data_IF_175672516029
#
_entry.id   IF_175672516029
#
_cell.length_a   1.000
_cell.length_b   1.000
_cell.length_c   1.000
_cell.angle_alpha   90.00
_cell.angle_beta   90.00
_cell.angle_gamma   90.00
#
_symmetry.space_group_name_H-M   'P 1'
#
loop_
_entity.id
_entity.type
_entity.pdbx_description
1 polymer ?
#
# COMPACT_ATOMS: atom_id res chain seq x y z
N UNK A 1 27.04 -15.35 31.53
CA UNK A 1 27.27 -15.33 29.69
C UNK A 1 26.15 -16.56 29.58
N UNK A 2 25.10 -15.78 29.06
CA UNK A 2 24.20 -16.24 27.98
C UNK A 2 23.69 -15.09 26.63
N UNK A 3 24.15 -15.37 25.41
CA UNK A 3 23.97 -14.76 24.09
C UNK A 3 22.62 -14.67 23.47
N UNK A 4 21.93 -13.44 24.09
CA UNK A 4 20.43 -13.47 23.73
C UNK A 4 20.92 -13.55 21.80
N UNK A 5 20.49 -14.36 21.48
CA UNK A 5 20.33 -14.07 19.97
C UNK A 5 19.62 -13.16 19.37
N UNK A 6 19.98 -12.25 17.90
CA UNK A 6 19.11 -10.71 17.90
C UNK A 6 18.39 -12.07 16.91
N UNK A 7 17.05 -11.97 17.25
CA UNK A 7 15.33 -12.25 16.83
C UNK A 7 15.52 -10.94 15.65
N UNK A 8 16.53 -11.14 14.10
CA UNK A 8 16.21 -9.83 12.82
C UNK A 8 15.50 -10.77 12.45
N UNK A 9 13.86 -10.38 11.69
CA UNK A 9 13.38 -10.79 10.52
C UNK A 9 14.27 -10.42 9.65
N UNK A 10 14.19 -11.00 8.32
CA UNK A 10 15.20 -10.73 7.53
C UNK A 10 14.73 -9.33 6.62
N UNK A 11 15.40 -8.36 7.07
CA UNK A 11 14.88 -7.13 5.76
C UNK A 11 15.58 -7.39 4.94
N UNK A 12 14.58 -7.74 3.96
CA UNK A 12 14.71 -6.84 2.60
C UNK A 12 15.46 -5.67 1.68
N UNK A 13 16.72 -6.14 1.44
CA UNK A 13 17.64 -4.74 1.30
C UNK A 13 17.57 -4.47 -0.17
N UNK A 14 17.11 -3.25 -0.82
CA UNK A 14 16.86 -3.70 -1.91
C UNK A 14 18.09 -2.55 -2.79
N UNK A 15 18.87 -3.14 -3.76
CA UNK A 15 19.87 -2.18 -4.54
C UNK A 15 19.87 -2.44 -5.99
N UNK A 16 19.88 -1.37 -6.72
CA UNK A 16 19.93 -1.05 -8.10
C UNK A 16 20.79 -1.10 -8.52
N UNK A 17 21.05 -1.50 -9.83
CA UNK A 17 22.24 -1.20 -10.63
C UNK A 17 21.70 -2.21 -11.76
N UNK A 18 21.26 -1.41 -12.58
CA UNK A 18 20.90 -1.32 -13.79
C UNK A 18 19.58 -1.92 -13.76
N UNK A 19 18.79 -2.38 -15.27
CA UNK A 19 17.40 -2.98 -15.24
C UNK A 19 17.24 -4.29 -15.19
N UNK A 20 17.43 -4.48 -13.26
CA UNK A 20 17.50 -5.47 -12.72
C UNK A 20 17.42 -5.87 -11.30
N UNK A 21 15.75 -6.19 -10.34
CA UNK A 21 15.99 -6.55 -9.03
C UNK A 21 17.03 -7.71 -8.59
N UNK A 22 17.66 -7.04 -7.52
CA UNK A 22 18.26 -8.26 -6.73
C UNK A 22 17.46 -8.47 -5.44
N UNK A 23 16.96 -9.93 -5.34
CA UNK A 23 16.24 -10.33 -4.21
C UNK A 23 17.59 -11.38 -3.23
N UNK A 24 17.59 -10.84 -2.31
CA UNK A 24 18.47 -11.50 -1.25
C UNK A 24 17.58 -12.94 -0.73
N UNK A 25 17.81 -14.16 -1.15
CA UNK A 25 17.56 -15.24 0.15
C UNK A 25 18.66 -15.82 0.24
N UNK A 26 18.90 -16.02 1.68
CA UNK A 26 19.83 -16.64 2.33
C UNK A 26 21.39 -16.09 1.81
N UNK A 27 21.53 -15.23 1.96
CA UNK A 27 23.15 -14.32 1.72
C UNK A 27 23.50 -14.92 0.21
N UNK A 28 23.30 -15.38 -0.39
CA UNK A 28 23.37 -15.26 -1.70
C UNK A 28 22.70 -14.54 -2.81
N UNK A 29 23.24 -14.17 -3.68
CA UNK A 29 22.37 -13.14 -4.60
C UNK A 29 22.63 -13.86 -5.71
N UNK A 30 21.84 -14.04 -6.60
CA UNK A 30 20.86 -14.66 -7.32
C UNK A 30 20.36 -13.75 -8.09
N UNK A 31 20.31 -13.88 -9.98
CA UNK A 31 19.17 -13.53 -10.61
C UNK A 31 18.12 -13.83 -10.76
N UNK A 32 16.71 -13.38 -10.42
CA UNK A 32 15.43 -13.48 -10.85
C UNK A 32 15.45 -12.89 -12.17
N UNK A 33 15.60 -14.21 -13.04
CA UNK A 33 15.40 -14.20 -14.18
C UNK A 33 13.74 -13.60 -14.70
N UNK A 34 13.56 -12.94 -15.42
CA UNK A 34 12.26 -12.50 -16.28
C UNK A 34 11.15 -13.09 -15.84
N UNK A 35 10.76 -13.32 -14.45
CA UNK A 35 9.07 -13.33 -14.02
C UNK A 35 8.48 -12.47 -14.24
N UNK A 36 7.40 -12.62 -14.89
CA UNK A 36 6.12 -11.39 -15.07
C UNK A 36 5.20 -11.34 -13.67
N UNK A 37 5.63 -10.51 -13.13
CA UNK A 37 4.72 -9.74 -12.00
C UNK A 37 3.54 -9.57 -12.39
N UNK A 38 2.41 -9.92 -11.69
CA UNK A 38 1.42 -9.78 -11.41
C UNK A 38 1.03 -8.44 -10.65
N UNK A 39 0.06 -6.91 -11.46
CA UNK A 39 0.24 -6.05 -10.38
C UNK A 39 -1.13 -6.02 -9.97
N UNK A 40 -1.89 -5.83 -8.74
CA UNK A 40 -2.98 -5.27 -8.42
C UNK A 40 -3.49 -3.78 -7.93
N UNK A 41 -4.02 -2.95 -8.51
CA UNK A 41 -3.93 -2.14 -8.29
C UNK A 41 -5.06 -1.55 -7.67
N UNK A 42 -5.26 -1.64 -6.51
CA UNK A 42 -6.30 -1.33 -5.78
C UNK A 42 -6.80 0.44 -5.45
N UNK A 43 -8.07 1.26 -5.79
CA UNK A 43 -8.17 2.17 -6.15
C UNK A 43 -9.45 2.70 -5.49
N UNK A 44 -10.18 4.31 -5.38
CA UNK A 44 -11.15 4.74 -4.66
C UNK A 44 -11.18 5.01 -3.28
N UNK A 45 -11.80 4.28 -2.90
CA UNK A 45 -12.25 3.98 -1.27
C UNK A 45 -13.26 4.66 -0.66
N UNK A 46 -13.58 4.60 0.77
CA UNK A 46 -14.49 5.18 1.07
C UNK A 46 -14.53 6.53 1.92
N UNK A 47 -13.74 7.08 1.49
CA UNK A 47 -12.88 8.55 1.46
C UNK A 47 -13.22 9.91 1.41
N UNK A 48 -13.47 10.89 1.70
CA UNK A 48 -13.34 12.16 0.71
C UNK A 48 -12.68 12.07 -0.39
N UNK A 49 -11.58 11.62 -1.02
CA UNK A 49 -10.26 11.77 -1.47
C UNK A 49 -10.56 10.46 -2.65
N UNK A 50 -11.78 10.04 -2.71
CA UNK A 50 -12.28 9.16 -3.62
C UNK A 50 -11.57 9.30 -5.59
N UNK A 51 -12.64 9.99 -5.59
CA UNK A 51 -12.04 10.73 -6.81
C UNK A 51 -10.66 10.91 -7.02
N UNK A 52 -9.90 11.54 -6.28
CA UNK A 52 -8.15 11.73 -6.51
C UNK A 52 -7.85 10.33 -6.38
N UNK A 53 -7.86 9.22 -5.91
CA UNK A 53 -7.78 7.94 -5.46
C UNK A 53 -8.08 7.51 -7.12
N UNK A 54 -8.89 7.31 -8.10
CA UNK A 54 -9.25 7.16 -9.08
C UNK A 54 -8.61 7.02 -10.02
N UNK A 55 -8.43 9.23 -9.99
CA UNK A 55 -7.19 9.70 -11.06
C UNK A 55 -6.29 9.26 -10.79
N UNK A 56 -5.29 8.97 -9.62
CA UNK A 56 -4.14 8.85 -9.59
C UNK A 56 -3.58 7.11 -9.99
N UNK A 57 -4.95 6.35 -9.60
CA UNK A 57 -4.77 5.34 -10.41
C UNK A 57 -4.68 5.27 -12.22
N UNK A 58 -5.68 6.00 -12.30
CA UNK A 58 -5.53 5.96 -14.01
C UNK A 58 -4.19 6.08 -14.44
N UNK A 59 -4.07 7.88 -14.01
CA UNK A 59 -2.60 7.55 -14.47
C UNK A 59 -0.95 6.82 -14.53
N UNK A 60 -1.54 5.69 -13.03
CA UNK A 60 -0.27 5.42 -12.79
C UNK A 60 -0.41 3.75 -14.05
N UNK A 61 -1.88 2.84 -14.32
CA UNK A 61 -2.15 2.04 -15.02
C UNK A 61 -1.68 2.68 -16.55
N UNK A 62 -2.23 3.85 -16.97
CA UNK A 62 -1.64 3.92 -18.54
C UNK A 62 0.20 4.37 -18.57
N UNK A 63 0.56 4.00 -17.27
CA UNK A 63 2.04 4.50 -17.47
C UNK A 63 3.02 2.74 -17.28
N UNK A 64 1.90 2.11 -16.92
CA UNK A 64 2.71 0.52 -16.69
C UNK A 64 2.30 -0.16 -18.11
N UNK A 65 3.49 -0.82 -18.19
CA UNK A 65 3.56 -1.71 -19.72
C UNK A 65 3.21 -3.24 -19.26
N UNK A 66 2.26 -2.86 -19.71
CA UNK A 66 1.21 -4.18 -19.24
C UNK A 66 1.28 -5.26 -19.88
N UNK A 67 2.36 -5.08 -20.76
CA UNK A 67 2.78 -6.63 -21.22
C UNK A 67 3.80 -7.50 -20.86
N UNK A 68 4.50 -6.64 -20.34
CA UNK A 68 5.31 -6.69 -18.93
C UNK A 68 5.12 -7.20 -17.49
N UNK A 69 4.11 -6.82 -17.40
CA UNK A 69 3.54 -6.25 -15.69
C UNK A 69 1.84 -6.08 -15.90
N UNK A 70 0.98 -7.46 -16.07
CA UNK A 70 -0.11 -7.78 -16.20
C UNK A 70 -0.93 -6.87 -14.88
N UNK A 71 -1.93 -5.97 -15.41
CA UNK A 71 -2.33 -5.36 -14.17
C UNK A 71 -4.17 -5.86 -13.75
N UNK A 72 -4.48 -6.52 -12.82
CA UNK A 72 -5.56 -6.45 -12.00
C UNK A 72 -6.12 -5.27 -11.65
N UNK A 73 -7.78 -4.46 -11.81
CA UNK A 73 -8.09 -3.59 -11.15
C UNK A 73 -8.78 -3.70 -10.23
N UNK A 74 -8.53 -3.48 -8.74
CA UNK A 74 -9.69 -3.84 -7.94
C UNK A 74 -10.26 -2.15 -7.52
N UNK A 75 -11.52 -1.58 -7.74
CA UNK A 75 -12.07 -0.53 -6.89
C UNK A 75 -12.48 -0.83 -5.81
N UNK A 76 -12.73 0.13 -4.86
CA UNK A 76 -13.77 0.43 -3.61
C UNK A 76 -14.62 1.24 -4.01
N UNK A 77 -15.67 0.88 -4.10
CA UNK A 77 -16.62 1.98 -4.38
C UNK A 77 -16.74 3.11 -2.97
N UNK A 78 -18.19 3.67 -2.87
CA UNK A 78 -18.04 5.11 -1.47
C UNK A 78 -18.67 3.95 -0.55
N UNK A 79 -19.70 3.32 -1.00
CA UNK A 79 -20.33 2.52 -0.01
C UNK A 79 -19.34 1.64 1.18
N UNK A 80 -18.40 0.99 0.41
CA UNK A 80 -16.59 0.31 0.44
C UNK A 80 -17.07 -1.13 0.13
N UNK A 81 -17.78 -1.28 -1.10
CA UNK A 81 -17.84 -2.61 -1.58
C UNK A 81 -16.65 -2.77 -2.79
N UNK A 82 -15.86 -4.06 -2.92
CA UNK A 82 -14.82 -3.60 -3.94
C UNK A 82 -15.15 -4.46 -5.12
N UNK A 83 -14.72 -3.82 -6.10
CA UNK A 83 -15.42 -3.55 -8.08
C UNK A 83 -14.04 -4.81 -8.29
N UNK A 84 -14.30 -5.57 -9.15
CA UNK A 84 -13.43 -5.84 -10.18
C UNK A 84 -13.74 -4.82 -11.79
N UNK A 85 -12.69 -4.13 -11.34
CA UNK A 85 -12.83 -2.89 -12.16
C UNK A 85 -12.45 -3.12 -13.75
N UNK A 86 -12.76 -2.24 -14.94
CA UNK A 86 -11.92 -1.63 -16.23
C UNK A 86 -12.12 -0.41 -16.28
N UNK A 87 -10.50 -0.42 -17.39
CA UNK A 87 -10.17 1.44 -17.64
C UNK A 87 -11.23 1.47 -18.65
N UNK A 88 -12.31 2.49 -18.41
CA UNK A 88 -13.03 3.18 -18.97
C UNK A 88 -12.65 4.16 -19.89
N UNK A 89 -13.50 5.09 -20.71
CA UNK A 89 -13.01 6.11 -21.73
C UNK A 89 -12.49 7.46 -20.60
N UNK A 90 -13.24 6.92 -19.36
CA UNK A 90 -13.14 8.73 -18.87
C UNK A 90 -12.38 8.38 -17.58
N UNK A 91 -11.50 7.34 -17.61
CA UNK A 91 -10.95 6.63 -16.69
C UNK A 91 -11.19 5.53 -16.03
N UNK A 92 -10.36 4.84 -14.12
CA UNK A 92 -10.99 4.11 -13.66
C UNK A 92 -11.84 4.77 -13.05
N UNK A 93 -13.09 3.87 -12.93
CA UNK A 93 -14.04 3.98 -11.67
C UNK A 93 -14.16 2.76 -11.13
N UNK A 94 -14.26 2.64 -9.83
CA UNK A 94 -14.60 1.92 -8.58
C UNK A 94 -16.22 1.09 -8.76
N UNK A 95 -16.37 0.49 -10.52
CA UNK A 95 -17.78 0.06 -10.76
C UNK A 95 -17.10 -1.43 -11.66
N UNK A 96 -18.08 -2.31 -12.08
CA UNK A 96 -18.15 -3.34 -12.02
C UNK A 96 -18.97 -4.67 -10.90
N UNK A 97 -18.59 -5.98 -11.55
CA UNK A 97 -18.97 -6.80 -10.63
C UNK A 97 -18.35 -6.64 -9.25
N UNK A 98 -19.37 -6.65 -8.01
CA UNK A 98 -18.88 -7.01 -6.88
C UNK A 98 -18.24 -8.40 -6.54
N UNK A 99 -16.49 -8.41 -5.69
CA UNK A 99 -15.86 -9.29 -5.39
C UNK A 99 -15.88 -8.98 -3.98
N UNK A 100 -15.75 -10.25 -3.16
CA UNK A 100 -14.73 -10.10 -2.10
C UNK A 100 -13.48 -10.28 -1.74
N UNK A 101 -12.84 -9.29 -0.95
CA UNK A 101 -11.92 -8.68 -1.19
C UNK A 101 -10.62 -9.91 -0.71
N UNK A 102 -10.93 -10.79 -0.05
CA UNK A 102 -9.87 -11.98 0.36
C UNK A 102 -10.02 -12.84 -0.39
N UNK A 103 -11.14 -13.35 -1.45
CA UNK A 103 -11.07 -13.83 -2.13
C UNK A 103 -9.97 -13.65 -4.13
N UNK A 104 -10.86 -12.26 -3.96
CA UNK A 104 -10.03 -11.43 -5.06
C UNK A 104 -8.73 -11.53 -5.17
N UNK A 105 -8.04 -11.22 -3.54
CA UNK A 105 -6.53 -10.95 -3.62
C UNK A 105 -6.04 -12.46 -3.43
N UNK A 106 -6.47 -13.10 -2.52
CA UNK A 106 -6.11 -14.83 -2.35
C UNK A 106 -5.94 -15.31 -3.96
N UNK A 107 -6.71 -15.18 -5.41
CA UNK A 107 -6.52 -15.48 -6.47
C UNK A 107 -5.29 -14.53 -6.79
N UNK A 108 -5.18 -14.25 -6.48
CA UNK A 108 -3.18 -13.51 -7.04
C UNK A 108 -2.29 -13.14 -6.13
N UNK A 109 -2.21 -14.77 -5.62
CA UNK A 109 -1.27 -14.60 -4.15
C UNK A 109 0.31 -14.21 -4.95
N UNK A 110 0.72 -14.60 -6.00
CA UNK A 110 1.78 -14.14 -6.71
C UNK A 110 2.23 -12.50 -7.00
N UNK A 111 1.20 -11.74 -6.77
CA UNK A 111 0.80 -9.96 -7.62
C UNK A 111 1.37 -9.38 -6.38
N UNK A 112 1.93 -7.93 -6.55
CA UNK A 112 2.62 -6.90 -5.84
C UNK A 112 1.17 -5.92 -5.82
N UNK A 113 0.58 -5.84 -4.67
CA UNK A 113 -0.15 -4.44 -4.63
C UNK A 113 0.33 -3.19 -4.73
N UNK A 114 -0.89 -2.16 -5.54
CA UNK A 114 -0.11 -1.10 -5.52
C UNK A 114 -1.58 -0.36 -5.00
N UNK A 115 -1.61 -0.02 -3.46
CA UNK A 115 -2.38 0.76 -2.91
C UNK A 115 -2.38 2.02 -2.87
N UNK A 116 -2.79 2.57 -4.43
CA UNK A 116 -3.41 3.76 -5.00
C UNK A 116 -4.44 4.21 -4.39
N UNK A 117 -4.76 4.23 -2.94
CA UNK A 117 -5.65 4.48 -1.85
C UNK A 117 -5.47 6.15 -1.21
N UNK A 118 -6.40 7.40 -1.19
CA UNK A 118 -6.53 8.12 -0.40
C UNK A 118 -7.06 8.56 1.02
N UNK A 119 -6.49 8.77 2.20
CA UNK A 119 -7.03 8.88 3.11
C UNK A 119 -7.47 7.95 4.25
N UNK A 120 -8.56 8.32 4.91
CA UNK A 120 -9.19 6.76 5.58
C UNK A 120 -8.99 5.61 4.87
N UNK A 121 -8.82 4.60 5.68
CA UNK A 121 -8.86 3.31 5.53
C UNK A 121 -8.15 2.97 4.35
N UNK A 122 -7.30 3.92 3.87
CA UNK A 122 -6.14 3.90 2.73
C UNK A 122 -4.82 4.24 3.34
N UNK A 123 -4.49 5.45 3.81
CA UNK A 123 -3.16 5.61 4.11
C UNK A 123 -2.90 5.56 5.73
N UNK A 124 -4.41 5.02 6.46
CA UNK A 124 -4.35 5.08 7.89
C UNK A 124 -3.70 3.43 8.67
N UNK A 125 -3.29 3.05 7.89
CA UNK A 125 -2.18 1.51 8.08
C UNK A 125 -3.53 0.55 8.29
N UNK A 126 -5.07 0.33 7.55
CA UNK A 126 -6.07 -0.29 7.74
C UNK A 126 -5.41 -1.37 6.51
N UNK A 127 -5.85 -0.74 5.19
CA UNK A 127 -5.57 -2.14 4.23
C UNK A 127 -3.97 -2.71 3.68
N UNK A 128 -3.39 -1.76 4.67
CA UNK A 128 -1.83 -2.28 4.52
C UNK A 128 -1.94 -4.05 5.56
N UNK A 129 -2.90 -3.62 6.87
CA UNK A 129 -3.05 -4.80 7.64
C UNK A 129 -3.68 -5.23 7.37
N UNK A 130 -4.52 -5.43 5.81
CA UNK A 130 -5.78 -6.43 5.57
C UNK A 130 -4.32 -7.18 4.59
N UNK A 131 -2.94 -6.29 3.87
CA UNK A 131 -2.08 -7.33 3.31
C UNK A 131 -0.97 -8.04 3.94
N UNK A 132 -0.49 -7.22 4.76
CA UNK A 132 -0.08 -8.62 6.03
C UNK A 132 -0.47 -9.51 5.67
N UNK A 133 -1.76 -9.76 6.77
CA UNK A 133 -2.70 -11.15 7.50
C UNK A 133 -2.77 -11.73 5.89
N UNK A 134 -2.61 -11.36 4.98
CA UNK A 134 -2.68 -11.86 3.54
C UNK A 134 -1.22 -12.32 2.79
N UNK A 135 -0.29 -12.21 3.52
CA UNK A 135 1.01 -11.91 3.32
C UNK A 135 1.48 -11.88 1.70
N UNK A 136 0.99 -10.92 1.00
CA UNK A 136 1.20 -10.24 -0.03
C UNK A 136 1.82 -9.39 -0.09
N UNK A 137 2.97 -9.02 -1.01
CA UNK A 137 3.55 -7.76 -1.27
C UNK A 137 3.03 -6.61 -1.49
N UNK A 138 3.27 -5.21 -1.10
CA UNK A 138 3.01 -4.14 -1.58
C UNK A 138 3.73 -3.29 -1.52
N UNK A 139 3.49 -1.99 -2.24
CA UNK A 139 3.77 -1.02 -2.06
C UNK A 139 3.54 0.39 -1.54
N UNK A 140 4.89 0.87 -0.57
CA UNK A 140 4.19 2.22 0.30
C UNK A 140 4.98 1.62 1.22
N UNK A 141 4.71 2.35 2.52
CA UNK A 141 4.79 2.17 4.14
C UNK A 141 3.73 1.14 4.72
N UNK A 142 4.67 0.52 5.20
CA UNK A 142 4.09 -0.63 6.17
C UNK A 142 2.61 -0.08 7.24
N UNK A 143 1.88 -0.99 8.06
CA UNK A 143 0.94 -0.36 8.93
C UNK A 143 1.41 0.90 9.99
N UNK A 144 2.55 0.38 10.73
CA UNK A 144 2.53 1.23 12.08
C UNK A 144 3.13 3.21 11.60
N UNK A 145 3.81 2.79 9.93
CA UNK A 145 4.46 4.01 9.26
C UNK A 145 2.90 4.91 8.84
N UNK A 146 1.80 4.27 8.48
CA UNK A 146 1.27 4.68 7.60
C UNK A 146 0.16 5.40 8.84
N UNK A 147 -0.55 4.30 9.97
CA UNK A 147 -1.01 5.28 11.11
C UNK A 147 -0.36 5.96 12.03
N UNK A 148 1.24 6.04 11.88
CA UNK A 148 1.67 7.22 12.60
C UNK A 148 1.38 8.51 11.81
N UNK A 149 1.55 8.54 10.35
CA UNK A 149 1.89 9.75 9.62
C UNK A 149 -0.15 10.23 9.23
N UNK A 150 -0.48 9.47 9.63
CA UNK A 150 -2.09 9.54 9.62
C UNK A 150 -2.16 10.23 10.46
N UNK A 151 -2.34 9.90 11.73
CA UNK A 151 -2.42 11.03 12.81
C UNK A 151 -1.31 11.91 12.84
N UNK A 152 -1.48 13.38 13.14
CA UNK A 152 -0.79 14.32 12.65
C UNK A 152 -0.35 14.66 14.82
N UNK A 153 -1.69 14.39 15.48
CA UNK A 153 -0.96 14.19 17.03
C UNK A 153 0.13 12.91 17.23
N UNK A 154 -0.22 11.95 16.75
CA UNK A 154 1.32 11.01 16.78
C UNK A 154 2.18 11.30 16.54
N UNK A 155 2.18 11.61 14.86
CA UNK A 155 3.40 11.81 13.96
C UNK A 155 4.25 13.22 14.62
N UNK A 156 3.73 14.22 15.60
CA UNK A 156 4.26 15.35 16.36
C UNK A 156 4.75 14.56 17.34
N UNK A 157 4.23 13.29 17.87
CA UNK A 157 5.19 12.84 18.93
C UNK A 157 6.30 12.29 18.94
N UNK A 158 6.03 11.25 17.68
CA UNK A 158 7.45 10.68 17.09
C UNK A 158 8.32 11.84 16.52
N UNK A 159 7.83 12.53 15.29
CA UNK A 159 9.20 13.83 14.99
C UNK A 159 9.84 14.14 16.75
N UNK A 160 9.21 14.89 18.00
CA UNK A 160 9.07 15.21 19.21
C UNK A 160 10.76 14.00 19.72
N UNK A 161 10.51 13.06 19.69
CA UNK A 161 11.52 12.19 19.97
C UNK A 161 12.41 11.75 19.43
N UNK A 162 11.78 12.09 17.85
CA UNK A 162 13.73 11.67 17.19
C UNK A 162 14.10 13.21 17.13
N UNK A 163 14.12 14.07 17.63
CA UNK A 163 14.44 15.65 17.89
C UNK A 163 14.23 16.12 16.50
N UNK A 164 13.22 16.05 15.42
CA UNK A 164 12.83 16.67 14.32
C UNK A 164 11.68 18.13 14.86
N UNK A 165 12.64 19.15 14.14
CA UNK A 165 12.22 20.76 14.77
C UNK A 165 10.67 20.08 13.84
N UNK A 166 9.31 21.36 14.49
CA UNK A 166 8.17 21.10 13.81
C UNK A 166 7.87 22.42 14.42
N UNK A 167 6.50 22.48 13.75
CA UNK A 167 5.73 23.82 14.39
C UNK A 167 4.71 23.34 15.96
N UNK A 168 5.10 24.42 16.34
CA UNK A 168 4.18 24.57 17.43
C UNK A 168 2.67 24.10 17.27
N UNK A 169 2.19 23.54 18.61
CA UNK A 169 0.96 22.74 18.16
C UNK A 169 0.04 22.76 19.74
N UNK A 170 -0.96 22.16 19.77
CA UNK A 170 -1.57 22.17 20.69
C UNK A 170 -2.63 21.23 20.16
N UNK A 171 -3.16 19.12 20.54
CA UNK A 171 -4.25 19.02 20.70
C UNK A 171 -5.28 19.04 21.31
N UNK A 172 -6.43 19.33 20.49
CA UNK A 172 -7.93 19.24 21.42
C UNK A 172 -8.58 18.10 21.06
N UNK A 173 -8.81 17.14 21.97
CA UNK A 173 -9.41 16.66 21.83
C UNK A 173 -11.44 16.87 21.92
N UNK A 174 -12.61 15.94 21.57
CA UNK A 174 -13.63 16.14 21.65
C UNK A 174 -14.22 16.38 23.22
N UNK A 175 -13.40 16.07 24.27
CA UNK A 175 -13.82 16.32 25.46
C UNK A 175 -13.42 17.54 25.74
N UNK A 176 -12.95 18.13 25.07
CA UNK A 176 -12.04 19.15 25.56
C UNK A 176 -12.46 21.00 24.96
N UNK A 177 -13.20 19.93 23.49
CA UNK A 177 -14.50 20.66 22.98
C UNK A 177 -15.73 20.87 23.56
N UNK A 178 -16.17 19.99 24.18
CA UNK A 178 -17.61 19.83 24.80
C UNK A 178 -17.52 20.71 26.60
#
# INVERSE_FOLDING_TARGET
MSSIRPTGTPRTAWATQGASILIAVNGTFGRVGGEVIELVVLFGGRSAEHEISCITASHVVAAIDQRRHPVTLIGIDREGRWHEAEMGPDGLNATGPVVEPTQVLRARSGAVVLPLLHGPLGEDGTVQGLLELMDLPYVGSGVLGSAVAMDKAMTKVVLTASGIPQAAHTVVTDREYL
#
